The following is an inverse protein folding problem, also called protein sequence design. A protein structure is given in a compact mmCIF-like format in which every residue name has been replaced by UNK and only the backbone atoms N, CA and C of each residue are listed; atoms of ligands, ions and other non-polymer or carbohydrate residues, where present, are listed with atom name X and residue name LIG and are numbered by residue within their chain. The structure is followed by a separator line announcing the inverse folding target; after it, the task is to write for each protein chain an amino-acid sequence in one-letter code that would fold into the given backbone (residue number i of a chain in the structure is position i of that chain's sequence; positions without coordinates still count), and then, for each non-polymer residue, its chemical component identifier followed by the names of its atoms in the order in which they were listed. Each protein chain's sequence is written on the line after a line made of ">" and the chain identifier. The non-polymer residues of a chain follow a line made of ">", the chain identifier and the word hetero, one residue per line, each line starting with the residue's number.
data_IF_883610803557
#
_entry.id   IF_883610803557
#
_cell.length_a   1.000
_cell.length_b   1.000
_cell.length_c   1.000
_cell.angle_alpha   90.00
_cell.angle_beta   90.00
_cell.angle_gamma   90.00
#
_symmetry.space_group_name_H-M   'P 1'
#
loop_
_entity.id
_entity.type
_entity.pdbx_description
1 polymer ?
#
# COMPACT_ATOMS: atom_id res chain seq x y z
N UNK A 1 3.54 -15.00 71.18
CA UNK A 1 3.77 -16.27 71.28
C UNK A 1 2.99 -16.72 70.41
N UNK A 2 3.73 -17.41 69.30
CA UNK A 2 2.89 -18.17 68.32
C UNK A 2 2.56 -17.45 66.84
N UNK A 3 2.95 -17.81 65.84
CA UNK A 3 3.71 -18.33 65.02
C UNK A 3 2.74 -19.06 64.66
N UNK A 4 2.40 -19.58 63.18
CA UNK A 4 2.41 -20.75 62.32
C UNK A 4 1.64 -20.11 60.82
N UNK A 5 2.53 -19.51 59.99
CA UNK A 5 3.25 -20.37 58.49
C UNK A 5 2.19 -21.17 58.20
N UNK A 6 2.05 -20.62 56.86
CA UNK A 6 1.15 -21.13 55.60
C UNK A 6 0.72 -19.59 54.51
N UNK A 7 1.95 -19.55 53.55
CA UNK A 7 2.51 -20.47 52.81
C UNK A 7 1.42 -20.82 51.76
N UNK A 8 1.05 -19.78 50.89
CA UNK A 8 0.63 -19.94 49.57
C UNK A 8 1.31 -19.32 48.54
N UNK A 9 2.15 -20.36 47.92
CA UNK A 9 3.54 -19.87 46.79
C UNK A 9 2.36 -19.59 45.77
N UNK A 10 2.41 -18.24 45.35
CA UNK A 10 1.82 -17.54 43.89
C UNK A 10 3.26 -18.00 43.07
N UNK A 11 3.39 -19.30 42.86
CA UNK A 11 3.86 -19.57 41.17
C UNK A 11 3.56 -18.60 40.50
N UNK A 12 4.01 -17.64 40.02
CA UNK A 12 3.91 -16.63 38.77
C UNK A 12 4.36 -17.40 37.88
N UNK A 13 3.39 -18.69 37.22
CA UNK A 13 2.95 -19.16 36.01
C UNK A 13 3.25 -17.93 34.59
N UNK A 14 4.36 -18.20 34.43
CA UNK A 14 5.08 -17.63 32.89
C UNK A 14 4.67 -18.16 31.80
N UNK A 15 3.28 -17.75 31.64
CA UNK A 15 2.88 -18.31 30.58
C UNK A 15 3.67 -17.76 29.81
N UNK A 16 4.36 -18.42 28.51
CA UNK A 16 4.89 -18.19 27.81
C UNK A 16 3.50 -17.84 26.81
N UNK A 17 3.93 -16.36 26.43
CA UNK A 17 2.62 -15.25 25.68
C UNK A 17 2.65 -15.71 24.51
N UNK A 18 2.14 -17.08 23.95
CA UNK A 18 2.60 -17.39 22.36
C UNK A 18 1.18 -16.11 21.27
N UNK A 19 0.62 -15.43 22.35
CA UNK A 19 -0.43 -14.36 21.54
C UNK A 19 0.42 -13.01 21.24
N UNK A 20 1.25 -12.90 22.01
CA UNK A 20 1.88 -11.23 21.74
C UNK A 20 3.29 -11.61 20.41
N UNK A 21 3.56 -12.27 20.40
CA UNK A 21 4.61 -12.90 19.08
C UNK A 21 4.08 -12.85 17.84
N UNK A 22 2.49 -13.06 17.81
CA UNK A 22 1.82 -12.73 16.57
C UNK A 22 1.69 -11.79 16.16
N UNK A 23 1.60 -10.78 16.79
CA UNK A 23 1.73 -8.86 16.57
C UNK A 23 3.35 -8.57 16.94
N UNK A 24 4.17 -9.22 16.75
CA UNK A 24 5.66 -8.57 16.70
C UNK A 24 5.92 -7.87 15.22
N UNK A 25 5.91 -6.36 15.05
CA UNK A 25 6.33 -5.57 14.07
C UNK A 25 7.79 -5.89 14.06
N UNK A 26 7.95 -6.89 12.48
CA UNK A 26 9.66 -6.98 12.30
C UNK A 26 10.46 -5.59 12.49
N UNK A 27 11.11 -5.38 13.21
CA UNK A 27 12.55 -4.50 13.64
C UNK A 27 12.69 -3.88 12.72
N UNK A 28 12.76 -3.65 11.01
CA UNK A 28 12.94 -3.05 10.04
C UNK A 28 11.55 -2.72 9.99
N UNK A 29 10.37 -3.25 9.83
CA UNK A 29 9.48 -2.22 9.28
C UNK A 29 8.97 -1.30 10.64
N UNK A 30 9.50 -1.39 11.61
CA UNK A 30 9.23 -0.12 12.79
C UNK A 30 10.52 0.89 11.92
N UNK A 31 11.44 0.53 12.01
CA UNK A 31 12.68 1.30 11.19
C UNK A 31 11.83 2.14 9.90
N UNK A 32 11.61 1.54 8.81
CA UNK A 32 10.92 2.16 8.27
C UNK A 32 9.82 3.15 7.72
N UNK A 33 8.54 2.94 9.07
CA UNK A 33 7.97 3.28 9.41
C UNK A 33 8.03 4.70 10.21
N UNK A 34 9.41 4.84 10.61
CA UNK A 34 9.99 6.08 11.89
C UNK A 34 10.74 7.00 10.75
N UNK A 35 11.34 6.00 9.48
CA UNK A 35 11.62 6.90 8.42
C UNK A 35 10.86 7.79 7.73
N UNK A 36 9.77 7.00 7.49
CA UNK A 36 8.66 7.88 6.72
C UNK A 36 7.98 9.06 7.60
N UNK A 37 7.56 8.83 8.65
CA UNK A 37 6.93 9.72 9.55
C UNK A 37 7.96 10.56 9.92
N UNK A 38 9.35 10.69 9.86
CA UNK A 38 10.81 11.61 10.13
C UNK A 38 10.17 12.29 8.53
N UNK A 39 10.59 12.02 7.56
CA UNK A 39 10.42 12.29 6.04
C UNK A 39 8.96 13.18 5.96
N UNK A 40 7.65 12.93 6.11
CA UNK A 40 6.73 13.21 6.45
C UNK A 40 6.67 14.75 7.01
N UNK A 41 7.21 14.73 8.32
CA UNK A 41 7.93 15.62 9.54
C UNK A 41 8.51 16.78 8.86
N UNK A 42 9.71 16.51 8.33
CA UNK A 42 10.51 17.32 7.64
C UNK A 42 10.35 18.37 6.37
N UNK A 43 9.20 17.48 5.35
CA UNK A 43 8.96 18.17 4.31
C UNK A 43 8.23 18.95 4.90
N UNK A 44 7.03 19.09 5.89
CA UNK A 44 6.00 19.88 6.29
C UNK A 44 7.14 21.09 7.26
N UNK A 45 7.74 21.00 7.97
CA UNK A 45 8.96 21.56 8.58
C UNK A 45 9.68 22.96 8.34
N UNK A 46 10.12 22.26 6.55
CA UNK A 46 11.06 22.95 5.58
C UNK A 46 11.00 23.74 4.57
N UNK A 47 9.61 22.98 4.10
CA UNK A 47 9.27 23.66 2.80
C UNK A 47 7.88 25.23 3.54
N UNK A 48 9.31 26.19 2.67
CA UNK A 48 8.73 27.33 2.83
C UNK A 48 7.09 27.78 2.34
N UNK A 49 7.12 27.22 1.11
CA UNK A 49 5.72 27.52 -0.10
C UNK A 49 4.45 26.56 0.93
N UNK A 50 4.41 25.66 1.54
CA UNK A 50 3.48 25.30 2.14
C UNK A 50 2.36 25.79 3.55
N UNK A 51 1.05 25.57 2.96
CA UNK A 51 -0.12 26.33 3.27
C UNK A 51 0.00 25.97 4.89
N UNK A 52 -0.37 26.92 5.39
CA UNK A 52 -0.56 26.31 7.20
C UNK A 52 -1.71 24.95 7.39
N UNK A 53 -2.79 24.97 6.97
CA UNK A 53 -3.73 23.71 6.80
C UNK A 53 -2.81 22.54 6.50
N UNK A 54 -2.16 22.61 5.43
CA UNK A 54 -1.39 21.23 5.05
C UNK A 54 -0.50 20.80 5.69
N UNK A 55 0.55 22.27 6.31
CA UNK A 55 1.17 21.93 7.13
C UNK A 55 0.88 21.15 8.82
N UNK A 56 0.29 21.54 9.10
CA UNK A 56 -1.03 20.93 10.17
C UNK A 56 -1.35 19.53 9.79
N UNK A 57 -1.84 19.23 8.73
CA UNK A 57 -2.12 18.40 8.28
C UNK A 57 -0.95 17.35 8.04
N UNK A 58 0.16 17.18 7.59
CA UNK A 58 1.02 16.82 7.46
C UNK A 58 1.78 15.90 8.40
N UNK A 59 1.73 17.44 9.73
CA UNK A 59 2.46 17.26 11.28
C UNK A 59 1.69 16.35 12.17
N UNK A 60 0.59 16.50 11.85
CA UNK A 60 -1.06 15.51 12.47
C UNK A 60 -0.69 13.76 12.06
N UNK A 61 -0.46 14.11 10.66
CA UNK A 61 -0.13 12.37 10.12
C UNK A 61 1.21 11.79 10.76
N UNK A 62 2.12 12.86 10.66
CA UNK A 62 3.30 12.07 10.58
C UNK A 62 3.78 11.71 11.93
N UNK A 63 2.64 12.61 13.12
CA UNK A 63 3.05 12.60 14.60
C UNK A 63 1.43 11.11 14.83
N UNK A 64 0.73 10.70 14.03
CA UNK A 64 -0.46 9.84 14.34
C UNK A 64 0.46 8.50 14.04
N UNK A 65 1.63 8.45 12.84
CA UNK A 65 2.81 7.18 12.64
C UNK A 65 3.66 6.70 13.60
N UNK A 66 4.09 8.04 14.32
CA UNK A 66 4.66 7.42 15.17
C UNK A 66 3.80 7.16 16.63
N UNK A 67 3.11 7.40 17.21
CA UNK A 67 1.89 7.22 17.71
C UNK A 67 1.45 5.60 17.59
N UNK A 68 1.06 5.04 16.23
CA UNK A 68 0.66 3.83 15.86
C UNK A 68 2.46 2.98 15.78
N UNK A 69 3.08 3.43 16.30
CA UNK A 69 4.90 2.78 16.18
C UNK A 69 4.83 2.46 17.90
N UNK A 70 4.66 3.26 18.72
CA UNK A 70 4.71 3.58 19.71
C UNK A 70 3.86 2.82 21.00
N UNK A 71 3.08 2.57 20.34
CA UNK A 71 1.55 2.11 20.68
C UNK A 71 1.03 3.02 22.01
N UNK A 72 0.11 2.43 22.74
CA UNK A 72 -0.85 2.94 23.91
C UNK A 72 0.11 2.99 25.25
N UNK A 73 1.06 2.50 25.02
CA UNK A 73 1.98 2.22 26.52
C UNK A 73 3.04 3.21 26.25
N UNK A 74 3.00 3.55 25.07
CA UNK A 74 4.37 4.57 25.14
C UNK A 74 4.06 6.34 24.68
N UNK A 75 3.04 6.52 25.41
CA UNK A 75 2.49 8.10 24.78
C UNK A 75 3.83 9.02 24.56
N UNK A 76 3.53 9.85 23.88
CA UNK A 76 4.66 10.79 22.81
C UNK A 76 3.41 12.07 22.98
N UNK A 77 4.02 13.50 23.38
CA UNK A 77 3.34 14.82 23.03
C UNK A 77 3.80 15.13 21.79
N UNK A 78 3.05 16.25 21.00
CA UNK A 78 3.33 16.37 19.78
C UNK A 78 4.73 17.68 20.03
N UNK A 79 4.53 18.22 21.12
CA UNK A 79 5.44 18.82 21.19
C UNK A 79 7.32 18.90 21.39
N UNK A 80 7.12 17.19 22.11
CA UNK A 80 8.10 16.41 22.09
C UNK A 80 8.70 15.62 20.64
N UNK A 81 7.17 15.10 19.95
CA UNK A 81 8.22 14.74 18.73
C UNK A 81 7.89 15.76 17.83
N UNK A 82 7.57 16.72 17.60
CA UNK A 82 8.22 18.16 17.11
C UNK A 82 9.82 18.05 17.76
N UNK A 83 10.34 17.94 18.39
CA UNK A 83 11.63 18.19 18.80
C UNK A 83 12.37 16.94 18.48
N UNK A 84 11.81 15.91 18.58
CA UNK A 84 12.88 14.24 17.98
C UNK A 84 12.57 14.65 16.43
N UNK A 85 11.92 14.62 15.84
CA UNK A 85 11.70 15.10 14.20
C UNK A 85 13.13 15.97 13.63
N UNK A 86 13.45 16.96 15.04
CA UNK A 86 14.79 17.76 14.60
C UNK A 86 16.08 16.67 14.90
N UNK A 87 16.32 15.57 15.62
CA UNK A 87 17.13 14.96 16.10
C UNK A 87 17.19 13.62 14.85
N UNK A 88 18.22 12.87 15.26
CA UNK A 88 18.06 11.65 14.71
C UNK A 88 17.02 10.69 14.61
N UNK A 89 16.15 9.64 13.79
CA UNK A 89 15.25 9.09 13.00
C UNK A 89 15.21 8.30 14.33
N UNK A 90 16.06 7.58 14.73
CA UNK A 90 16.24 6.62 16.35
C UNK A 90 15.40 6.86 17.28
N UNK A 91 15.31 8.77 17.42
CA UNK A 91 14.51 9.26 18.75
C UNK A 91 12.92 8.72 18.02
N UNK A 92 12.31 8.59 16.99
CA UNK A 92 11.13 8.17 16.99
C UNK A 92 10.41 7.21 17.10
N UNK A 93 11.89 5.93 17.23
CA UNK A 93 11.24 4.37 17.55
C UNK A 93 10.42 3.90 18.98
N UNK A 94 10.03 2.78 19.19
CA UNK A 94 9.31 2.83 20.54
C UNK A 94 10.71 2.30 21.14
N UNK A 95 10.78 2.16 22.80
CA UNK A 95 11.27 2.15 23.67
C UNK A 95 11.46 0.19 23.34
N UNK A 96 12.94 -0.09 23.11
CA UNK A 96 13.12 -0.88 23.26
C UNK A 96 13.35 -1.60 21.79
N UNK A 97 13.22 -1.28 21.04
CA UNK A 97 13.63 -1.01 19.31
C UNK A 97 15.15 -1.39 18.99
N UNK A 98 15.82 -1.68 18.70
CA UNK A 98 17.27 -1.76 18.10
C UNK A 98 17.27 -0.64 17.30
N UNK A 99 17.99 0.82 17.84
CA UNK A 99 18.19 1.63 16.79
C UNK A 99 19.23 1.81 15.43
N UNK A 100 19.98 0.55 15.18
CA UNK A 100 20.97 0.28 14.85
C UNK A 100 20.76 0.79 13.54
N UNK A 101 21.46 1.87 12.50
CA UNK A 101 21.32 2.34 11.65
C UNK A 101 20.66 3.51 11.33
N UNK A 102 19.77 3.83 12.44
CA UNK A 102 19.18 5.22 12.73
C UNK A 102 19.34 6.12 13.31
N UNK A 103 20.62 6.35 13.87
CA UNK A 103 21.21 6.91 14.80
C UNK A 103 22.14 8.43 14.31
N UNK A 104 22.53 8.15 13.30
CA UNK A 104 23.28 8.68 12.29
C UNK A 104 22.48 9.52 11.31
N UNK A 105 20.68 9.04 11.00
CA UNK A 105 20.11 9.45 9.67
C UNK A 105 19.58 10.85 10.87
N UNK A 106 19.53 11.51 9.70
CA UNK A 106 18.65 13.25 10.42
C UNK A 106 17.40 13.25 9.02
N UNK A 107 16.30 13.58 9.18
CA UNK A 107 15.53 13.97 8.31
C UNK A 107 15.40 15.35 7.96
N UNK A 108 15.96 16.42 8.91
CA UNK A 108 16.08 17.55 9.07
C UNK A 108 17.74 17.94 9.32
N UNK A 109 18.68 18.21 8.25
CA UNK A 109 20.13 18.50 9.00
C UNK A 109 20.03 19.13 10.05
N UNK A 110 20.90 19.05 11.03
CA UNK A 110 20.81 19.91 12.38
C UNK A 110 21.64 21.39 11.74
N UNK A 111 22.68 21.43 10.95
CA UNK A 111 23.41 22.49 11.09
C UNK A 111 22.80 23.47 9.92
N UNK A 112 22.08 23.09 9.03
CA UNK A 112 21.84 23.76 7.81
C UNK A 112 20.09 24.11 8.32
N UNK A 113 19.80 23.27 8.86
CA UNK A 113 18.24 23.51 9.08
C UNK A 113 17.31 22.77 7.50
N UNK A 114 17.56 22.23 6.45
CA UNK A 114 17.40 21.84 5.84
C UNK A 114 17.11 20.66 5.86
N UNK A 115 15.97 19.87 4.89
CA UNK A 115 15.78 18.73 4.53
C UNK A 115 16.61 17.79 4.32
N UNK A 116 16.97 16.39 4.54
CA UNK A 116 17.79 15.56 4.30
C UNK A 116 17.35 15.03 3.00
N UNK A 117 17.60 15.13 1.44
CA UNK A 117 17.01 14.70 0.50
C UNK A 117 17.84 12.77 0.18
N UNK A 118 18.89 12.61 1.02
CA UNK A 118 19.45 11.21 1.00
C UNK A 118 18.80 10.25 1.56
N UNK A 119 18.02 10.49 1.95
CA UNK A 119 16.22 9.28 3.33
C UNK A 119 15.74 9.23 2.16
N UNK A 120 15.74 9.99 1.42
CA UNK A 120 14.37 9.26 0.12
C UNK A 120 14.92 8.27 -0.53
N UNK A 121 16.33 7.82 -0.72
CA UNK A 121 16.86 6.93 -0.90
C UNK A 121 16.38 5.25 -0.29
N UNK A 122 16.72 5.67 0.94
CA UNK A 122 16.68 5.13 2.41
C UNK A 122 15.22 4.44 2.57
N UNK A 123 14.27 5.70 2.47
CA UNK A 123 12.66 5.11 2.11
C UNK A 123 12.26 4.12 1.17
N UNK A 124 13.25 3.91 -0.03
CA UNK A 124 13.17 3.07 -0.96
C UNK A 124 13.47 1.55 -0.73
N UNK A 125 14.91 1.50 -0.09
CA UNK A 125 15.45 0.22 0.61
C UNK A 125 14.52 -0.07 1.70
N UNK A 126 14.45 0.73 2.71
CA UNK A 126 13.61 -0.12 4.08
C UNK A 126 12.03 0.13 3.10
N UNK A 127 11.22 0.60 2.44
CA UNK A 127 10.07 0.62 1.85
C UNK A 127 9.98 -1.26 0.96
N UNK A 128 11.00 -1.62 0.50
CA UNK A 128 11.03 -2.50 0.01
C UNK A 128 11.01 -3.92 1.09
N UNK A 129 12.30 -3.98 1.72
CA UNK A 129 11.43 -4.97 3.27
C UNK A 129 10.07 -4.64 3.89
N UNK A 130 9.43 -3.82 4.47
CA UNK A 130 8.83 -3.39 4.93
C UNK A 130 7.06 -4.11 4.23
N UNK A 131 7.44 -4.18 2.67
CA UNK A 131 6.02 -4.52 1.61
C UNK A 131 6.20 -6.05 2.23
N UNK A 132 7.36 -6.87 2.40
CA UNK A 132 7.35 -8.15 2.91
C UNK A 132 6.53 -8.79 4.06
N UNK A 133 6.69 -7.42 5.21
CA UNK A 133 6.47 -7.66 6.56
C UNK A 133 4.83 -7.66 6.78
N UNK A 134 4.10 -7.78 5.82
CA UNK A 134 3.02 -7.61 6.13
C UNK A 134 1.67 -7.25 7.49
N UNK A 135 2.42 -6.94 8.57
CA UNK A 135 1.85 -7.04 9.98
C UNK A 135 0.63 -6.03 10.86
N UNK A 136 0.90 -5.08 10.31
CA UNK A 136 0.37 -3.93 10.75
C UNK A 136 -1.49 -3.70 10.61
N UNK A 137 -2.37 -3.74 11.61
CA UNK A 137 -3.74 -3.67 11.07
C UNK A 137 -4.15 -2.70 9.86
N UNK A 138 -3.32 -1.31 10.24
CA UNK A 138 -3.55 0.15 9.26
C UNK A 138 -2.80 0.10 8.41
N UNK A 139 -1.56 -0.98 8.17
CA UNK A 139 -0.44 -1.25 6.80
C UNK A 139 -1.22 -0.66 5.63
N UNK A 140 -2.51 -1.86 5.21
CA UNK A 140 -3.13 -1.59 4.05
C UNK A 140 -3.46 -0.08 3.17
N UNK A 141 -3.64 0.42 4.80
CA UNK A 141 -4.53 1.76 4.54
C UNK A 141 -2.95 2.99 3.99
N UNK A 142 -1.92 2.61 4.80
CA UNK A 142 -0.80 3.20 5.34
C UNK A 142 -0.28 3.51 3.65
N UNK A 143 -0.24 2.01 3.42
CA UNK A 143 0.30 1.58 1.86
C UNK A 143 -0.24 2.12 0.70
N UNK A 144 -1.54 2.43 0.86
CA UNK A 144 -2.21 3.25 -0.18
C UNK A 144 -1.87 4.87 -0.24
N UNK A 145 -2.48 5.13 0.84
CA UNK A 145 -1.66 7.11 1.28
C UNK A 145 0.13 7.30 0.98
N UNK A 146 0.75 5.86 0.45
CA UNK A 146 2.44 6.60 0.27
C UNK A 146 2.41 6.02 -1.03
N UNK A 147 1.75 5.00 -1.66
CA UNK A 147 1.67 5.01 -3.05
C UNK A 147 0.82 5.77 -4.12
N UNK A 148 -0.31 6.65 -3.54
CA UNK A 148 -0.83 7.56 -3.64
C UNK A 148 -0.39 8.79 -3.85
N UNK A 149 0.87 9.23 -2.63
CA UNK A 149 1.68 10.01 -2.76
C UNK A 149 3.09 10.05 -3.90
N UNK A 150 3.37 8.79 -4.01
CA UNK A 150 4.56 8.46 -4.97
C UNK A 150 3.56 8.73 -6.30
N UNK A 151 2.73 8.19 -6.81
CA UNK A 151 1.93 8.61 -7.66
C UNK A 151 1.62 9.61 -8.31
N UNK A 152 1.71 10.65 -7.10
CA UNK A 152 1.24 12.22 -7.11
C UNK A 152 2.11 13.04 -7.76
N UNK A 153 3.56 12.62 -6.48
CA UNK A 153 4.63 13.04 -7.05
C UNK A 153 5.42 13.23 -8.78
N UNK A 154 5.21 11.82 -8.58
CA UNK A 154 5.57 11.16 -10.36
C UNK A 154 4.56 11.96 -11.25
N UNK A 155 3.59 12.07 -11.07
CA UNK A 155 2.72 12.81 -12.05
C UNK A 155 3.06 14.57 -12.02
N UNK A 156 3.41 14.60 -11.30
CA UNK A 156 3.72 16.60 -10.56
C UNK A 156 5.21 16.71 -11.36
N UNK A 157 6.49 15.84 -11.70
CA UNK A 157 7.44 15.57 -12.27
C UNK A 157 7.86 16.73 -13.44
N UNK A 158 8.24 17.49 -13.25
CA UNK A 158 8.49 18.66 -14.79
C UNK A 158 7.57 19.84 -14.60
N UNK A 159 6.45 20.28 -13.49
CA UNK A 159 5.62 21.40 -13.21
C UNK A 159 4.93 22.12 -14.29
N UNK A 160 4.78 20.83 -15.39
CA UNK A 160 3.65 20.85 -16.34
C UNK A 160 1.88 20.45 -16.14
N UNK A 161 1.20 21.42 -16.58
CA UNK A 161 0.02 20.56 -15.81
C UNK A 161 -0.63 19.53 -16.72
N UNK A 162 -0.14 20.17 -18.45
CA UNK A 162 -0.56 18.98 -19.54
C UNK A 162 0.20 17.70 -19.08
N UNK A 163 1.80 17.41 -18.60
CA UNK A 163 2.26 16.41 -18.06
C UNK A 163 1.11 15.66 -17.29
N UNK A 164 1.39 16.44 -16.29
CA UNK A 164 0.32 15.74 -15.24
C UNK A 164 -1.26 15.11 -15.61
N UNK A 165 -1.55 15.59 -16.40
CA UNK A 165 -3.07 15.41 -16.86
C UNK A 165 -2.92 14.09 -18.13
N UNK A 166 -1.67 14.24 -18.69
CA UNK A 166 -1.43 12.98 -19.39
C UNK A 166 -1.28 11.98 -19.16
N UNK A 167 -0.38 12.16 -17.99
CA UNK A 167 0.35 10.91 -17.19
C UNK A 167 -0.71 10.25 -16.02
N UNK A 168 -1.85 10.94 -15.99
CA UNK A 168 -3.07 10.69 -15.20
C UNK A 168 -3.65 10.25 -15.74
N UNK A 169 -4.08 10.63 -17.12
CA UNK A 169 -5.57 9.82 -17.57
C UNK A 169 -4.64 9.08 -18.15
N UNK A 170 -4.01 8.05 -18.47
CA UNK A 170 -2.91 7.30 -18.96
C UNK A 170 -3.34 6.35 -17.64
N UNK A 171 -2.92 6.28 -16.71
CA UNK A 171 -2.74 5.39 -15.54
C UNK A 171 -4.13 4.96 -15.47
N UNK A 172 -5.38 5.55 -15.65
CA UNK A 172 -7.14 5.97 -15.29
C UNK A 172 -7.03 4.84 -16.27
N UNK A 173 -6.97 4.65 -17.63
CA UNK A 173 -6.97 4.54 -18.83
C UNK A 173 -6.51 2.95 -19.20
N UNK A 174 -5.35 2.45 -18.50
CA UNK A 174 -4.49 1.54 -18.28
C UNK A 174 -4.00 0.97 -16.97
N UNK A 175 -5.50 0.93 -16.27
CA UNK A 175 -5.18 0.30 -15.17
C UNK A 175 -4.64 -1.24 -15.00
N UNK A 176 -4.55 -1.88 -16.00
CA UNK A 176 -3.36 -2.89 -16.46
C UNK A 176 -3.36 -3.00 -17.83
N UNK A 177 -2.01 -3.56 -18.02
CA UNK A 177 -2.19 -3.93 -19.59
C UNK A 177 -0.60 -4.62 -19.83
N UNK A 178 -0.14 -5.03 -21.35
CA UNK A 178 0.85 -5.80 -21.29
C UNK A 178 2.23 -4.74 -20.86
N UNK A 179 3.30 -5.34 -21.09
CA UNK A 179 4.79 -4.97 -20.78
C UNK A 179 5.06 -3.54 -21.91
N UNK A 180 4.36 -4.07 -23.14
CA UNK A 180 4.65 -3.43 -24.51
C UNK A 180 3.65 -2.34 -24.11
N UNK A 181 2.52 -2.04 -23.76
CA UNK A 181 1.41 -1.09 -23.79
C UNK A 181 1.96 -0.14 -22.72
N UNK A 182 2.66 -0.91 -21.40
CA UNK A 182 3.49 -0.16 -20.35
C UNK A 182 4.42 0.99 -20.98
N UNK A 183 5.31 0.18 -22.04
CA UNK A 183 6.89 0.99 -22.66
C UNK A 183 6.35 2.09 -23.52
N UNK A 184 4.87 2.65 -23.64
CA UNK A 184 4.54 3.55 -24.10
C UNK A 184 4.21 5.07 -23.59
N UNK A 185 4.68 4.67 -21.90
CA UNK A 185 4.84 5.66 -21.35
C UNK A 185 6.23 6.09 -20.60
N UNK A 186 6.33 7.53 -19.90
CA UNK A 186 7.80 7.87 -19.43
C UNK A 186 8.09 6.75 -18.43
N UNK A 187 9.15 6.29 -18.19
CA UNK A 187 10.10 5.14 -17.71
C UNK A 187 9.36 5.19 -16.34
N UNK A 188 9.38 6.05 -16.03
CA UNK A 188 9.22 6.42 -13.93
C UNK A 188 7.62 6.22 -13.71
N UNK A 189 6.92 5.86 -14.94
CA UNK A 189 5.42 5.38 -14.35
C UNK A 189 5.55 3.75 -13.95
N UNK A 190 6.58 3.01 -14.43
CA UNK A 190 6.74 1.96 -14.37
C UNK A 190 6.77 1.07 -13.30
N UNK A 191 7.19 1.99 -12.19
CA UNK A 191 7.78 1.96 -11.05
C UNK A 191 6.08 1.59 -9.91
N UNK A 192 4.84 2.10 -10.47
CA UNK A 192 3.89 2.00 -10.11
C UNK A 192 2.79 0.87 -10.57
N UNK A 193 3.75 0.02 -11.60
CA UNK A 193 2.80 -1.11 -11.90
C UNK A 193 3.33 -2.34 -11.38
N UNK A 194 2.65 -3.26 -10.67
CA UNK A 194 3.46 -4.22 -10.14
C UNK A 194 2.37 -5.91 -10.87
N UNK A 195 2.47 -6.65 -10.15
CA UNK A 195 2.57 -8.19 -10.38
C UNK A 195 0.99 -8.42 -10.39
N UNK A 196 0.23 -8.68 -11.03
CA UNK A 196 -1.53 -9.28 -11.28
C UNK A 196 -1.35 -9.72 -10.07
N UNK A 197 -2.49 -9.79 -8.86
CA UNK A 197 -2.73 -10.48 -7.54
C UNK A 197 -2.84 -11.78 -7.84
N UNK A 198 -2.57 -13.16 -7.01
CA UNK A 198 -3.02 -14.74 -7.57
C UNK A 198 -4.62 -14.63 -7.54
N UNK A 199 -5.21 -14.13 -6.68
CA UNK A 199 -7.15 -13.94 -6.89
C UNK A 199 -7.46 -13.52 -7.76
N UNK A 200 -6.70 -12.49 -8.73
CA UNK A 200 -6.74 -11.80 -10.10
C UNK A 200 -6.85 -13.28 -11.43
N UNK A 201 -5.66 -13.83 -10.80
CA UNK A 201 -4.98 -14.81 -12.11
C UNK A 201 -5.86 -16.39 -11.78
N UNK A 202 -6.27 -16.73 -13.19
CA UNK A 202 -6.58 -18.26 -13.51
C UNK A 202 -5.63 -19.00 -14.52
N UNK A 203 -4.92 -19.75 -13.62
CA UNK A 203 -4.19 -20.72 -14.98
C UNK A 203 -3.41 -19.54 -16.19
N UNK A 204 -2.39 -18.82 -15.16
CA UNK A 204 -1.47 -17.79 -15.77
C UNK A 204 -2.20 -17.11 -17.10
N UNK A 205 -3.28 -16.55 -16.46
CA UNK A 205 -4.39 -15.80 -16.99
C UNK A 205 -4.70 -14.89 -16.65
N UNK A 206 -4.93 -13.21 -17.06
CA UNK A 206 -5.70 -12.49 -15.96
C UNK A 206 -6.85 -12.02 -16.76
N UNK A 207 -8.15 -11.38 -16.70
CA UNK A 207 -9.53 -10.99 -17.16
C UNK A 207 -9.29 -9.72 -17.06
N UNK A 208 -9.52 -8.69 -17.90
CA UNK A 208 -9.53 -7.14 -17.93
C UNK A 208 -10.99 -6.96 -17.82
N UNK A 209 -11.59 -5.96 -16.90
CA UNK A 209 -12.79 -5.76 -16.80
C UNK A 209 -12.59 -5.12 -18.26
N UNK A 210 -13.85 -5.20 -19.21
CA UNK A 210 -14.24 -4.02 -20.10
C UNK A 210 -14.36 -2.22 -20.37
N UNK A 211 -15.02 -2.47 -18.73
CA UNK A 211 -14.90 -0.74 -18.39
C UNK A 211 -13.93 0.08 -18.25
N UNK A 212 -13.30 -0.43 -16.51
CA UNK A 212 -12.23 0.07 -16.06
C UNK A 212 -11.05 -0.60 -15.97
N UNK A 213 -10.78 -1.45 -17.34
CA UNK A 213 -9.48 -2.56 -17.48
C UNK A 213 -8.70 -2.85 -16.26
N UNK A 214 -8.99 -2.36 -14.96
CA UNK A 214 -8.74 -3.46 -13.69
C UNK A 214 -8.94 -5.36 -13.89
N UNK A 215 -7.91 -5.56 -13.07
CA UNK A 215 -7.93 -7.06 -13.69
C UNK A 215 -8.72 -7.84 -12.68
N UNK A 216 -9.97 -8.58 -13.15
CA UNK A 216 -11.47 -8.83 -12.15
C UNK A 216 -10.90 -10.10 -11.05
N UNK A 217 -11.54 -10.04 -10.13
CA UNK A 217 -11.35 -11.31 -9.45
C UNK A 217 -11.74 -12.24 -10.44
N UNK A 218 -10.83 -13.77 -9.46
CA UNK A 218 -11.03 -15.02 -9.99
C UNK A 218 -11.41 -16.07 -8.52
N UNK A 219 -12.79 -16.52 -9.15
CA UNK A 219 -13.34 -17.39 -7.86
C UNK A 219 -13.69 -18.87 -8.77
N UNK A 220 -12.81 -19.28 -8.48
CA UNK A 220 -13.01 -21.09 -8.78
C UNK A 220 -14.81 -21.82 -8.28
N UNK A 221 -15.02 -22.41 -8.53
CA UNK A 221 -15.88 -23.11 -8.01
C UNK A 221 -16.67 -24.43 -8.70
N UNK A 222 -15.55 -24.86 -8.22
CA UNK A 222 -15.63 -26.59 -9.06
C UNK A 222 -14.90 -26.65 -10.43
N UNK A 223 -16.17 -27.32 -11.59
CA UNK A 223 -15.57 -27.05 -12.91
C UNK A 223 -15.98 -25.45 -13.39
N UNK A 224 -16.80 -25.07 -12.41
CA UNK A 224 -17.06 -23.96 -13.13
C UNK A 224 -16.19 -22.54 -12.70
N UNK A 225 -16.00 -21.33 -13.39
CA UNK A 225 -14.90 -20.61 -12.99
C UNK A 225 -15.86 -19.46 -13.05
N UNK A 226 -15.82 -18.28 -11.77
CA UNK A 226 -16.42 -16.69 -12.28
C UNK A 226 -15.64 -16.13 -11.82
N UNK A 227 -15.34 -15.11 -13.06
CA UNK A 227 -14.87 -13.94 -13.30
C UNK A 227 -15.54 -12.90 -13.31
N UNK A 228 -15.22 -11.69 -11.99
CA UNK A 228 -15.96 -10.38 -11.91
C UNK A 228 -15.37 -9.31 -11.54
N UNK A 229 -15.62 -8.31 -11.38
CA UNK A 229 -14.93 -6.79 -11.55
C UNK A 229 -15.44 -6.81 -9.94
N UNK A 230 -14.22 -6.12 -9.25
CA UNK A 230 -14.52 -5.44 -7.90
C UNK A 230 -15.46 -4.44 -7.67
N UNK A 231 -15.69 -3.47 -8.80
CA UNK A 231 -16.61 -2.75 -8.74
C UNK A 231 -18.21 -2.73 -9.08
N UNK A 232 -18.79 -2.60 -7.98
CA UNK A 232 -20.78 -3.19 -8.05
C UNK A 232 -21.15 -2.80 -9.00
N UNK A 233 -20.94 -1.19 -9.47
CA UNK A 233 -21.49 -0.92 -10.75
C UNK A 233 -21.38 -1.36 -11.92
N UNK A 234 -19.95 -1.80 -12.01
CA UNK A 234 -19.41 -2.20 -13.15
C UNK A 234 -20.08 -4.04 -13.19
N UNK A 235 -20.18 -4.73 -12.50
CA UNK A 235 -20.67 -6.12 -12.03
C UNK A 235 -21.70 -6.02 -12.39
N UNK A 236 -22.69 -4.76 -11.97
CA UNK A 236 -24.53 -4.95 -12.04
C UNK A 236 -24.31 -4.41 -13.82
N UNK A 237 -23.62 -3.57 -14.41
CA UNK A 237 -23.94 -3.90 -15.68
C UNK A 237 -23.47 -4.83 -17.10
N UNK A 238 -22.94 -5.73 -16.05
CA UNK A 238 -22.44 -7.35 -16.78
C UNK A 238 -20.91 -7.82 -16.94
N UNK A 239 -20.24 -6.96 -16.44
CA UNK A 239 -18.93 -7.40 -16.43
C UNK A 239 -18.55 -8.39 -15.06
N UNK A 240 -19.27 -9.65 -15.20
CA UNK A 240 -19.42 -10.40 -14.37
C UNK A 240 -19.88 -11.71 -15.25
N UNK A 241 -18.57 -13.10 -15.27
CA UNK A 241 -18.50 -13.97 -16.41
C UNK A 241 -18.24 -15.63 -15.93
N UNK A 242 -18.86 -16.21 -16.12
CA UNK A 242 -18.70 -17.69 -15.95
C UNK A 242 -17.74 -18.47 -17.10
N UNK A 243 -17.10 -19.38 -16.91
CA UNK A 243 -16.51 -20.22 -18.15
C UNK A 243 -16.16 -21.58 -17.11
N UNK A 244 -16.40 -23.02 -18.35
CA UNK A 244 -15.96 -24.16 -17.89
C UNK A 244 -14.78 -24.22 -17.57
N UNK A 245 -13.93 -24.94 -16.60
CA UNK A 245 -12.28 -25.14 -16.77
C UNK A 245 -12.48 -26.80 -17.64
N UNK A 246 -12.25 -26.64 -18.85
CA UNK A 246 -12.08 -27.75 -19.92
C UNK A 246 -10.88 -28.65 -19.32
N UNK A 247 -9.58 -27.89 -18.80
CA UNK A 247 -8.18 -27.99 -18.39
C UNK A 247 -7.32 -28.06 -19.77
N UNK A 248 -7.51 -27.55 -21.10
CA UNK A 248 -7.48 -27.41 -22.19
C UNK A 248 -6.35 -26.26 -21.86
N UNK A 249 -5.39 -26.16 -22.45
CA UNK A 249 -4.52 -24.78 -22.88
C UNK A 249 -4.76 -23.89 -23.90
N UNK A 250 -5.98 -23.46 -23.34
CA UNK A 250 -6.93 -22.18 -24.81
C UNK A 250 -7.28 -21.34 -23.27
N UNK A 251 -7.58 -20.13 -24.44
CA UNK A 251 -8.07 -19.36 -23.60
C UNK A 251 -9.67 -19.00 -23.08
N UNK A 252 -10.21 -19.44 -21.88
CA UNK A 252 -11.94 -20.40 -21.78
C UNK A 252 -12.56 -18.96 -22.07
N UNK A 253 -13.11 -19.50 -22.96
CA UNK A 253 -14.67 -18.73 -23.28
C UNK A 253 -15.26 -18.38 -22.38
N UNK A 254 -15.80 -16.75 -22.14
CA UNK A 254 -16.18 -16.41 -21.23
C UNK A 254 -17.65 -16.25 -21.73
N UNK A 255 -18.48 -16.54 -20.79
CA UNK A 255 -20.11 -16.86 -20.93
C UNK A 255 -21.19 -15.61 -19.73
N UNK A 256 -21.76 -14.66 -19.97
CA UNK A 256 -22.31 -13.47 -19.31
C UNK A 256 -22.91 -14.39 -18.03
N UNK A 257 -22.91 -14.07 -16.61
CA UNK A 257 -23.69 -14.45 -15.94
C UNK A 257 -25.49 -14.53 -16.12
N UNK A 258 -25.34 -13.16 -16.45
CA UNK A 258 -26.80 -12.45 -16.79
C UNK A 258 -27.21 -11.79 -18.38
N UNK A 259 -28.31 -11.88 -18.71
CA UNK A 259 -29.10 -11.38 -19.83
C UNK A 259 -29.56 -10.40 -19.81
N UNK A 260 -28.19 -9.08 -19.44
CA UNK A 260 -28.91 -7.62 -19.34
C UNK A 260 -29.33 -6.80 -20.45
N UNK A 261 -30.24 -7.04 -20.51
CA UNK A 261 -31.69 -6.77 -21.66
C UNK A 261 -31.44 -5.52 -21.51
N UNK A 262 -30.83 -4.89 -21.02
CA UNK A 262 -31.24 -3.13 -21.60
C UNK A 262 -30.65 -1.84 -21.24
N UNK A 263 -29.49 -2.56 -21.26
CA UNK A 263 -28.23 -0.97 -21.26
C UNK A 263 -27.56 -0.76 -22.56
N UNK A 264 -27.65 0.60 -23.17
CA UNK A 264 -26.70 0.76 -24.33
C UNK A 264 -24.75 0.59 -23.83
N UNK A 265 -24.81 0.23 -22.43
CA UNK A 265 -23.40 0.08 -22.07
C UNK A 265 -23.26 -1.27 -21.52
N UNK A 266 -23.57 -2.33 -21.98
CA UNK A 266 -23.14 -3.51 -21.07
C UNK A 266 -22.21 -4.13 -22.44
N UNK A 267 -21.16 -4.72 -21.66
CA UNK A 267 -20.04 -5.35 -22.74
C UNK A 267 -19.90 -6.71 -23.05
N UNK A 268 -20.13 -6.97 -23.92
CA UNK A 268 -20.12 -8.00 -24.88
C UNK A 268 -19.44 -9.15 -24.21
N UNK A 269 -19.77 -10.28 -24.17
CA UNK A 269 -19.07 -12.04 -23.61
C UNK A 269 -17.20 -11.69 -24.23
N UNK A 270 -17.53 -11.26 -25.53
CA UNK A 270 -16.20 -11.13 -26.25
C UNK A 270 -15.33 -9.61 -25.64
N UNK A 271 -15.95 -9.04 -24.79
CA UNK A 271 -15.44 -7.91 -24.97
C UNK A 271 -14.16 -7.91 -23.53
N UNK A 272 -14.56 -8.44 -23.14
CA UNK A 272 -13.12 -9.30 -21.82
C UNK A 272 -12.03 -9.68 -22.19
N UNK A 273 -11.51 -8.75 -21.65
CA UNK A 273 -10.16 -8.40 -22.69
C UNK A 273 -8.96 -9.72 -21.92
N UNK A 274 -8.76 -10.76 -22.44
CA UNK A 274 -7.45 -11.73 -21.71
C UNK A 274 -6.44 -11.26 -22.00
N UNK A 275 -4.93 -11.62 -20.82
CA UNK A 275 -4.11 -11.44 -21.08
C UNK A 275 -2.97 -12.63 -20.48
N UNK A 276 -2.26 -12.59 -20.66
CA UNK A 276 -0.83 -13.85 -19.80
C UNK A 276 -0.80 -12.94 -18.45
N UNK A 277 -0.94 -13.52 -17.54
CA UNK A 277 -0.61 -12.85 -16.28
C UNK A 277 0.44 -12.29 -16.30
N UNK A 278 1.90 -13.25 -16.66
CA UNK A 278 3.25 -12.99 -16.69
C UNK A 278 3.39 -11.86 -17.32
N UNK A 279 3.16 -11.65 -18.48
CA UNK A 279 2.97 -10.32 -19.56
C UNK A 279 2.28 -9.17 -19.08
N UNK A 280 1.36 -9.55 -18.11
CA UNK A 280 0.03 -8.24 -17.66
C UNK A 280 1.08 -7.82 -16.60
N UNK A 281 0.81 -6.21 -16.46
CA UNK A 281 0.95 -5.88 -15.18
C UNK A 281 -0.07 -4.80 -14.86
N UNK A 282 0.11 -4.88 -13.60
CA UNK A 282 -1.64 -4.04 -13.23
C UNK A 282 -0.81 -2.76 -12.71
N UNK A 283 -1.69 -1.45 -12.36
CA UNK A 283 -1.50 -0.12 -11.60
C UNK A 283 -1.33 -0.85 -9.83
N UNK A 284 -0.45 -0.41 -8.96
CA UNK A 284 -0.86 -0.86 -7.54
C UNK A 284 -2.70 -0.62 -7.34
N UNK A 285 -3.53 -1.85 -6.49
CA UNK A 285 -4.59 -1.58 -6.43
C UNK A 285 -5.08 -0.72 -5.51
N UNK A 286 -4.25 -0.08 -5.11
CA UNK A 286 -4.40 0.91 -3.34
C UNK A 286 -5.55 1.93 -4.12
N UNK A 287 -5.99 2.41 -5.24
CA UNK A 287 -6.75 3.25 -6.32
C UNK A 287 -8.16 2.36 -6.25
N UNK A 288 -8.44 1.06 -5.72
CA UNK A 288 -10.01 0.80 -5.48
C UNK A 288 -10.96 0.94 -4.72
N UNK A 289 -10.50 1.34 -3.50
CA UNK A 289 -11.07 1.64 -2.53
C UNK A 289 -12.50 2.55 -2.47
N UNK A 290 -11.99 3.43 -3.56
CA UNK A 290 -12.95 5.02 -3.60
C UNK A 290 -13.75 5.05 -5.51
N UNK A 291 -13.71 3.87 -6.11
CA UNK A 291 -14.68 3.64 -7.50
C UNK A 291 -16.09 3.39 -7.54
#
# INVERSE_FOLDING_TARGET
>A
MLNFVGGVDYLCYMGTSASADRFAIPDDHVRSMALQASLLAADALTKPAMKSNSRASALTRAYGLVMALRGPAHPLKFTEFRALVRGPVAGLLPPGCPPEGLEAIYAINPETGERNVELEALEGEFGEVARECGVLPYWPWLRQELTEHKAYALFRKGENQAAYILRRSFVIRNAAGTQAMLQTMPKELNDLYGRVPEDRVYDRRCFLCPLCRWPMHVLPNGPIVMVSCANRDHRDRGARYLFDDDGLDRAPHLVRTHDVRDRLLAPAAGDAIVHEACACRQFHPCWSSGM
#
